data_IF_828294789385
#
_entry.id   IF_828294789385
#
_cell.length_a   1.000
_cell.length_b   1.000
_cell.length_c   1.000
_cell.angle_alpha   90.00
_cell.angle_beta   90.00
_cell.angle_gamma   90.00
#
_symmetry.space_group_name_H-M   'P 1'
#
loop_
_entity.id
_entity.type
_entity.pdbx_description
1 polymer ?
#
# COMPACT_ATOMS: atom_id res chain seq x y z
N UNK A 1 4.11 -3.17 12.24
CA UNK A 1 3.01 -3.38 11.14
C UNK A 1 2.76 -4.75 11.39
N UNK A 2 1.59 -5.65 11.36
CA UNK A 2 0.84 -6.21 11.42
C UNK A 2 0.30 -6.53 10.17
N UNK A 3 0.20 -7.77 9.53
CA UNK A 3 -0.27 -7.97 8.36
C UNK A 3 -1.89 -8.34 8.16
N UNK A 4 -2.72 -7.60 7.72
CA UNK A 4 -4.14 -8.39 7.62
C UNK A 4 -4.80 -8.32 6.48
N UNK A 5 -5.84 -9.27 6.20
CA UNK A 5 -6.66 -9.27 5.41
C UNK A 5 -8.37 -8.92 5.59
N UNK A 6 -9.03 -8.51 6.61
CA UNK A 6 -10.10 -8.47 7.14
C UNK A 6 -10.24 -7.57 8.07
N UNK A 7 -11.19 -6.74 7.70
CA UNK A 7 -11.48 -5.59 8.71
C UNK A 7 -11.38 -5.37 10.42
N UNK A 8 -12.18 -6.92 10.96
CA UNK A 8 -11.57 -7.58 12.43
C UNK A 8 -9.95 -7.57 12.31
N UNK A 9 -9.23 -8.16 11.56
CA UNK A 9 -8.05 -8.36 12.24
C UNK A 9 -7.20 -6.76 11.86
N UNK A 10 -7.98 -5.93 11.21
CA UNK A 10 -7.46 -3.82 11.29
C UNK A 10 -7.82 -3.60 12.84
N UNK A 11 -8.89 -4.10 13.25
CA UNK A 11 -9.61 -3.35 14.05
C UNK A 11 -8.43 -3.88 15.12
N UNK A 12 -8.19 -5.16 15.29
CA UNK A 12 -7.24 -6.10 16.56
C UNK A 12 -5.50 -5.04 16.18
N UNK A 13 -5.25 -5.46 15.12
CA UNK A 13 -4.01 -4.04 15.29
C UNK A 13 -4.21 -2.89 15.85
N UNK A 14 -5.01 -2.21 15.29
CA UNK A 14 -4.98 -0.87 15.70
C UNK A 14 -5.36 -0.84 17.43
N UNK A 15 -6.02 -1.36 17.79
CA UNK A 15 -6.37 -1.86 19.84
C UNK A 15 -5.17 -2.61 20.12
N UNK A 16 -4.26 -3.18 19.64
CA UNK A 16 -2.30 -3.53 19.84
C UNK A 16 -1.44 -2.26 19.42
N UNK A 17 -2.25 -1.07 19.36
CA UNK A 17 -1.17 0.11 18.77
C UNK A 17 -0.47 -0.02 17.90
N UNK A 18 -1.17 -0.48 16.37
CA UNK A 18 -0.44 -0.17 15.15
C UNK A 18 0.04 0.82 14.82
N UNK A 19 0.91 1.70 14.52
CA UNK A 19 0.60 2.64 13.50
C UNK A 19 0.54 3.21 12.30
N UNK A 20 0.94 1.55 11.53
CA UNK A 20 0.73 0.79 9.94
C UNK A 20 -0.07 -0.28 10.31
N UNK A 21 -0.96 -0.65 9.48
CA UNK A 21 -1.54 -1.57 9.35
C UNK A 21 -1.49 -2.37 7.78
N UNK A 22 -0.87 -3.19 7.18
CA UNK A 22 -0.35 -4.09 6.08
C UNK A 22 -1.16 -4.84 5.37
N UNK A 23 -1.79 -4.60 4.42
CA UNK A 23 -3.18 -5.06 3.37
C UNK A 23 -2.46 -6.01 2.87
N UNK A 24 -2.30 -7.62 2.92
CA UNK A 24 -1.54 -8.51 2.09
C UNK A 24 -2.58 -9.74 2.33
N UNK A 25 -2.72 -10.26 0.75
CA UNK A 25 -1.89 -9.86 -0.21
C UNK A 25 -2.86 -8.62 -0.71
N UNK A 26 -2.12 -7.74 -1.28
CA UNK A 26 -3.03 -6.20 -1.69
C UNK A 26 -3.86 -6.35 -3.52
N UNK A 27 -3.34 -6.85 -3.94
CA UNK A 27 -4.01 -7.07 -5.10
C UNK A 27 -5.21 -8.28 -5.22
N UNK A 28 -5.31 -9.23 -4.16
CA UNK A 28 -6.54 -9.95 -3.17
C UNK A 28 -7.82 -9.35 -2.63
N UNK A 29 -6.67 -8.57 -1.90
CA UNK A 29 -7.92 -7.60 -1.18
C UNK A 29 -8.77 -6.94 -1.74
N UNK A 30 -7.93 -5.96 -3.17
CA UNK A 30 -8.35 -4.74 -3.74
C UNK A 30 -8.17 -3.53 -2.63
N UNK A 31 -8.68 -2.29 -3.79
CA UNK A 31 -8.72 -1.16 -3.27
C UNK A 31 -9.93 -0.70 -2.75
N UNK A 32 -11.42 -1.19 -3.51
CA UNK A 32 -12.32 -1.46 -3.15
C UNK A 32 -12.63 -2.12 -1.71
N UNK A 33 -11.70 -2.55 -1.04
CA UNK A 33 -11.53 -3.30 0.37
C UNK A 33 -10.93 -2.39 1.24
N UNK A 34 -9.92 -1.38 1.05
CA UNK A 34 -9.70 0.05 1.34
C UNK A 34 -10.74 1.23 1.60
N UNK A 35 -11.50 1.19 0.59
CA UNK A 35 -12.33 2.06 0.80
C UNK A 35 -13.22 1.71 1.71
N UNK A 36 -13.74 0.38 1.80
CA UNK A 36 -14.67 -0.30 2.19
C UNK A 36 -14.30 -0.12 4.01
N UNK A 37 -13.30 -0.78 4.47
CA UNK A 37 -12.53 -0.37 5.64
C UNK A 37 -12.60 1.08 6.17
N UNK A 38 -12.26 2.00 5.38
CA UNK A 38 -12.29 3.81 5.78
C UNK A 38 -13.85 4.08 6.37
N UNK A 39 -14.46 3.43 5.68
CA UNK A 39 -16.21 3.59 6.22
C UNK A 39 -16.24 3.84 7.97
N UNK A 40 -15.92 2.24 8.47
CA UNK A 40 -16.09 2.47 9.56
C UNK A 40 -14.87 3.11 10.97
N UNK A 41 -13.56 2.68 9.62
CA UNK A 41 -12.47 3.39 10.24
C UNK A 41 -11.68 4.30 9.48
N UNK A 42 -12.43 5.60 9.27
CA UNK A 42 -11.45 6.77 8.56
C UNK A 42 -10.00 6.83 8.67
N UNK A 43 -9.54 6.63 10.42
CA UNK A 43 -8.16 6.81 10.53
C UNK A 43 -7.28 5.67 10.08
N UNK A 44 -7.86 4.78 9.80
CA UNK A 44 -7.10 3.61 9.67
C UNK A 44 -5.83 3.71 8.53
N UNK A 45 -4.48 3.90 9.30
CA UNK A 45 -3.25 3.92 8.30
C UNK A 45 -2.73 2.67 7.75
N UNK A 46 -3.92 2.41 6.58
CA UNK A 46 -3.64 1.17 5.58
C UNK A 46 -2.42 1.11 4.51
N UNK A 47 -1.98 0.99 4.51
CA UNK A 47 -0.24 0.32 3.70
C UNK A 47 -0.96 -1.07 2.65
N UNK A 48 -1.13 -1.04 1.60
CA UNK A 48 -1.22 -2.24 0.92
C UNK A 48 0.10 -2.93 0.26
N UNK A 49 -0.06 -4.06 0.05
CA UNK A 49 1.63 -4.84 -0.13
C UNK A 49 0.94 -5.78 -1.00
N UNK A 50 1.98 -6.58 -2.54
CA UNK A 50 0.92 -7.19 -3.14
C UNK A 50 0.49 -6.64 -4.38
N UNK A 51 0.63 -6.81 -5.43
CA UNK A 51 0.25 -6.03 -6.72
C UNK A 51 0.31 -4.71 -6.74
N UNK A 52 0.93 -4.13 -6.20
CA UNK A 52 1.23 -2.82 -6.28
C UNK A 52 2.72 -2.69 -7.27
N UNK A 53 2.03 -1.47 -8.14
CA UNK A 53 3.34 -1.42 -9.34
C UNK A 53 3.58 0.29 -9.57
N UNK A 54 3.87 1.09 -10.45
CA UNK A 54 4.18 2.22 -10.55
C UNK A 54 2.74 2.83 -11.78
N UNK A 55 2.23 2.21 -12.24
CA UNK A 55 0.92 2.47 -12.57
C UNK A 55 -0.06 3.02 -11.82
N UNK A 56 -0.20 1.40 -10.83
CA UNK A 56 -1.28 1.99 -9.66
C UNK A 56 -1.07 2.70 -8.22
N UNK A 57 0.27 2.87 -8.21
CA UNK A 57 1.16 3.76 -7.08
C UNK A 57 -0.22 4.61 -6.60
N UNK A 58 -0.27 5.50 -6.93
CA UNK A 58 -1.23 7.25 -6.82
C UNK A 58 -2.39 6.55 -6.62
N UNK A 59 -2.73 5.24 -7.40
CA UNK A 59 -4.68 4.66 -7.05
C UNK A 59 -4.31 3.93 -5.42
N UNK A 60 -3.63 3.53 -5.40
CA UNK A 60 -3.42 3.12 -3.81
C UNK A 60 -3.67 4.15 -2.68
N UNK A 61 -2.75 5.44 -3.02
CA UNK A 61 -3.02 6.78 -2.30
C UNK A 61 -4.50 7.45 -2.15
N UNK A 62 -4.63 7.85 -3.67
CA UNK A 62 -6.46 8.18 -3.59
C UNK A 62 -7.06 7.52 -3.16
N UNK A 63 -6.64 5.98 -2.77
CA UNK A 63 -7.87 4.73 -2.25
C UNK A 63 -8.13 5.46 -0.53
N UNK A 64 -6.68 6.00 0.21
CA UNK A 64 -6.60 6.60 1.33
C UNK A 64 -5.62 5.99 2.03
N UNK A 65 -4.68 5.06 1.52
CA UNK A 65 -3.51 4.14 1.56
C UNK A 65 -2.56 5.58 2.36
N UNK A 66 -2.01 5.57 3.21
CA UNK A 66 -1.13 6.24 3.65
C UNK A 66 0.68 5.64 3.35
N UNK A 67 0.50 5.15 2.37
CA UNK A 67 1.73 4.27 1.58
C UNK A 67 1.35 2.92 1.01
N UNK A 68 2.33 2.82 0.16
CA UNK A 68 2.56 1.61 -0.72
C UNK A 68 3.49 0.74 -0.43
N UNK A 69 3.71 -0.94 -0.26
CA UNK A 69 4.59 -1.67 -0.29
C UNK A 69 4.98 -2.30 -1.79
N UNK A 70 6.11 -1.73 -2.55
CA UNK A 70 6.38 -2.00 -3.54
C UNK A 70 7.27 -3.35 -3.17
N UNK A 71 7.22 -4.29 -4.13
CA UNK A 71 8.20 -5.86 -3.48
C UNK A 71 8.68 -5.67 -4.85
N UNK A 72 8.65 -6.86 -5.71
CA UNK A 72 8.98 -7.49 -6.86
C UNK A 72 9.06 -6.31 -8.31
N UNK A 73 7.96 -5.44 -7.90
CA UNK A 73 7.91 -4.18 -9.15
C UNK A 73 8.98 -3.18 -8.98
N UNK A 74 9.74 -3.56 -7.89
CA UNK A 74 10.86 -2.86 -7.87
C UNK A 74 12.17 -3.14 -7.64
N UNK A 75 11.96 -4.52 -7.26
CA UNK A 75 13.87 -5.26 -6.84
C UNK A 75 13.56 -6.61 -7.33
N UNK A 76 12.27 -7.17 -8.31
CA UNK A 76 12.67 -8.38 -8.72
C UNK A 76 12.99 -8.69 -10.12
N UNK A 77 13.43 -9.79 -10.70
CA UNK A 77 14.00 -10.06 -11.96
C UNK A 77 15.14 -9.91 -12.18
N UNK A 78 16.02 -9.70 -10.90
CA UNK A 78 17.46 -9.50 -11.33
C UNK A 78 18.06 -7.93 -11.75
N UNK A 79 17.07 -7.10 -11.55
CA UNK A 79 16.97 -5.55 -12.01
C UNK A 79 18.46 -5.39 -11.79
N UNK A 80 19.52 -4.57 -11.95
CA UNK A 80 20.54 -3.67 -11.88
C UNK A 80 20.15 -2.68 -11.33
N UNK A 81 21.07 -1.95 -9.90
CA UNK A 81 21.07 -0.84 -9.47
C UNK A 81 20.39 0.10 -10.27
N UNK A 82 20.72 0.82 -11.25
CA UNK A 82 20.21 1.89 -12.18
C UNK A 82 19.14 1.41 -12.30
N UNK A 83 18.34 0.40 -12.68
CA UNK A 83 17.57 -0.27 -12.74
C UNK A 83 16.42 0.16 -11.86
N UNK A 84 16.57 -0.24 -10.43
CA UNK A 84 16.07 -0.42 -9.91
C UNK A 84 15.66 1.35 -8.83
N UNK A 85 16.88 1.98 -9.25
CA UNK A 85 17.16 3.56 -9.22
C UNK A 85 15.89 4.01 -9.91
N UNK A 86 15.74 4.14 -10.97
CA UNK A 86 14.61 4.73 -12.24
C UNK A 86 13.97 4.36 -11.71
N UNK A 87 13.36 3.20 -11.50
CA UNK A 87 11.82 2.32 -11.13
C UNK A 87 11.47 2.95 -9.73
N UNK A 88 12.32 3.09 -8.55
CA UNK A 88 12.24 3.87 -7.80
C UNK A 88 11.87 5.38 -7.68
N UNK A 89 12.63 6.25 -8.82
CA UNK A 89 12.31 7.89 -9.06
C UNK A 89 10.57 7.31 -9.94
N UNK A 90 10.06 6.67 -10.11
CA UNK A 90 9.47 6.44 -10.92
C UNK A 90 7.79 6.42 -10.48
N UNK A 91 8.56 5.39 -9.24
CA UNK A 91 7.31 5.06 -7.84
C UNK A 91 6.67 6.30 -7.19
N UNK A 92 8.20 7.12 -6.93
CA UNK A 92 7.76 8.34 -6.27
C UNK A 92 7.40 9.68 -7.09
N UNK A 93 7.11 9.52 -8.19
CA UNK A 93 6.60 10.98 -8.99
C UNK A 93 5.29 9.97 -9.12
N UNK A 94 4.74 8.71 -9.28
CA UNK A 94 3.28 8.72 -9.39
C UNK A 94 2.67 8.61 -8.36
N UNK A 95 3.39 8.88 -6.90
CA UNK A 95 3.14 9.12 -5.57
C UNK A 95 2.92 10.85 -5.14
N UNK A 96 3.63 11.03 -5.60
CA UNK A 96 4.22 12.47 -5.91
C UNK A 96 2.83 13.46 -6.25
N UNK A 97 2.48 12.80 -7.66
CA UNK A 97 1.45 13.06 -8.38
C UNK A 97 -0.15 13.18 -7.82
N UNK A 98 -0.29 12.93 -6.60
CA UNK A 98 -1.34 12.46 -6.21
C UNK A 98 -1.48 13.17 -4.60
N UNK A 99 -0.56 13.39 -4.04
CA UNK A 99 -0.50 13.33 -2.63
C UNK A 99 0.27 15.47 -2.37
N UNK A 100 -1.17 15.94 -1.84
CA UNK A 100 -0.71 17.35 -2.05
C UNK A 100 0.35 17.46 -1.10
#
# INVERSE_FOLDING_TARGET
>A
MPGTTTLKDVVTALECGADVVKIFPGEVVGMKAIKAIHGPLPQAPLMPTGGVNVDNAGEWIKAGCVAVGAGGALTGGGKTADEITETAKKFIAAVKAVRE
#
